data_IF_565831312020
#
_entry.id   IF_565831312020
#
_cell.length_a   1.000
_cell.length_b   1.000
_cell.length_c   1.000
_cell.angle_alpha   90.00
_cell.angle_beta   90.00
_cell.angle_gamma   90.00
#
_symmetry.space_group_name_H-M   'P 1'
#
loop_
_entity.id
_entity.type
_entity.pdbx_description
1 polymer ?
#
# COMPACT_ATOMS: atom_id res chain seq x y z
N UNK A 1 -14.76 18.15 11.56
CA UNK A 1 -14.78 18.40 9.73
C UNK A 1 -15.32 16.68 10.05
N UNK A 2 -16.24 16.32 8.73
CA UNK A 2 -16.96 15.12 8.28
C UNK A 2 -16.32 14.71 6.88
N UNK A 3 -16.06 13.85 6.62
CA UNK A 3 -15.37 13.29 5.57
C UNK A 3 -16.85 13.13 4.71
N UNK A 4 -15.83 13.06 3.08
CA UNK A 4 -17.32 12.61 2.56
C UNK A 4 -17.87 11.21 2.79
N UNK A 5 -16.90 10.25 3.27
CA UNK A 5 -17.50 8.22 4.17
C UNK A 5 -18.24 8.57 4.88
N UNK A 6 -18.00 9.94 5.83
CA UNK A 6 -18.54 9.69 6.96
C UNK A 6 -19.25 10.81 7.98
N UNK A 7 -20.31 10.70 8.94
CA UNK A 7 -20.46 11.61 9.34
C UNK A 7 -19.33 12.35 10.16
N UNK A 8 -19.64 14.08 10.24
CA UNK A 8 -19.35 14.94 11.56
C UNK A 8 -19.47 14.25 13.02
N UNK A 9 -18.13 13.98 13.63
CA UNK A 9 -18.28 12.89 14.62
C UNK A 9 -18.52 14.18 16.01
N UNK A 10 -17.81 15.92 15.80
CA UNK A 10 -17.20 16.57 16.44
C UNK A 10 -18.28 16.86 17.60
N UNK A 11 -19.40 16.84 17.50
CA UNK A 11 -20.28 16.93 18.50
C UNK A 11 -21.39 15.87 18.70
N UNK A 12 -20.94 14.59 18.58
CA UNK A 12 -21.46 13.35 18.76
C UNK A 12 -22.22 13.04 20.19
N UNK A 13 -21.49 13.67 21.36
CA UNK A 13 -21.62 13.53 22.52
C UNK A 13 -22.97 14.05 23.10
N UNK A 14 -23.26 15.08 22.13
CA UNK A 14 -24.51 16.10 22.29
C UNK A 14 -26.04 15.44 21.89
N UNK A 15 -25.94 14.44 20.56
CA UNK A 15 -26.97 13.66 20.26
C UNK A 15 -28.12 13.32 21.31
N UNK A 16 -29.26 13.43 21.20
CA UNK A 16 -30.46 12.85 21.84
C UNK A 16 -30.56 11.52 21.28
N UNK A 17 -31.94 10.90 21.97
CA UNK A 17 -32.40 9.85 21.78
C UNK A 17 -33.06 10.37 20.66
N UNK A 18 -33.51 11.24 20.07
CA UNK A 18 -34.54 11.56 18.74
C UNK A 18 -33.90 12.27 17.42
N UNK A 19 -32.53 11.98 17.46
CA UNK A 19 -31.46 12.35 16.87
C UNK A 19 -30.88 10.65 16.57
N UNK A 20 -30.97 9.78 16.91
CA UNK A 20 -30.89 8.46 16.44
C UNK A 20 -31.85 7.24 16.30
N UNK A 21 -31.42 6.15 15.15
CA UNK A 21 -32.43 5.01 15.14
C UNK A 21 -31.88 3.85 16.17
N UNK A 22 -33.40 4.05 17.23
CA UNK A 22 -33.01 2.78 18.45
C UNK A 22 -34.08 1.63 18.21
N UNK A 23 -34.57 1.09 16.95
CA UNK A 23 -35.34 0.20 16.62
C UNK A 23 -34.90 -1.33 16.66
N UNK A 24 -33.71 -1.28 16.55
CA UNK A 24 -32.41 -2.55 16.67
C UNK A 24 -31.39 -2.63 18.22
N UNK A 25 -32.09 -1.56 19.19
CA UNK A 25 -31.10 -1.00 20.18
C UNK A 25 -31.36 -2.14 21.11
N UNK A 26 -30.82 -2.85 22.12
CA UNK A 26 -31.43 -3.26 22.96
C UNK A 26 -31.20 -3.18 24.45
N UNK A 27 -32.05 -2.91 25.36
CA UNK A 27 -31.98 -2.43 26.53
C UNK A 27 -32.50 -1.13 26.52
N UNK A 28 -31.70 -0.43 27.27
CA UNK A 28 -32.02 1.19 27.32
C UNK A 28 -31.85 2.05 26.33
N UNK A 29 -32.83 2.90 26.02
CA UNK A 29 -32.71 3.70 24.61
C UNK A 29 -31.85 5.06 25.40
N UNK A 30 -30.26 4.94 25.22
CA UNK A 30 -29.55 6.31 25.74
C UNK A 30 -28.52 6.30 25.01
N UNK A 31 -27.87 7.59 24.37
CA UNK A 31 -26.66 7.33 24.00
C UNK A 31 -25.66 6.60 23.97
N UNK A 32 -24.97 6.42 25.30
CA UNK A 32 -24.39 5.47 25.39
C UNK A 32 -24.96 4.09 24.81
N UNK A 33 -25.57 3.75 25.68
CA UNK A 33 -25.81 2.34 25.07
C UNK A 33 -26.19 2.04 23.50
N UNK A 34 -26.64 2.94 22.35
CA UNK A 34 -26.43 3.21 21.34
C UNK A 34 -25.13 2.97 20.88
N UNK A 35 -24.33 3.72 21.35
CA UNK A 35 -22.48 4.11 21.33
C UNK A 35 -22.20 3.08 21.50
N UNK A 36 -22.10 2.09 22.50
CA UNK A 36 -21.90 0.98 22.74
C UNK A 36 -21.90 0.05 21.63
N UNK A 37 -23.51 -0.32 21.52
CA UNK A 37 -24.02 -1.74 20.50
C UNK A 37 -23.47 -1.52 19.44
N UNK A 38 -23.41 -0.02 18.66
CA UNK A 38 -23.39 0.32 17.37
C UNK A 38 -21.58 0.29 17.24
N UNK A 39 -20.89 0.06 18.07
CA UNK A 39 -19.14 -0.39 17.49
C UNK A 39 -19.09 -1.61 17.55
N UNK A 40 -19.90 -2.45 18.83
CA UNK A 40 -19.92 -3.68 18.70
C UNK A 40 -20.55 -4.18 17.35
N UNK A 41 -21.52 -4.42 16.94
CA UNK A 41 -21.84 -4.42 15.65
C UNK A 41 -23.04 -3.16 14.91
N UNK A 42 -22.32 -2.42 13.83
CA UNK A 42 -22.94 -1.63 13.21
C UNK A 42 -24.00 -1.27 12.08
N UNK A 43 -23.80 -2.89 11.44
CA UNK A 43 -25.03 -3.10 10.73
C UNK A 43 -26.26 -3.99 11.09
N UNK A 44 -26.18 -4.11 12.12
CA UNK A 44 -27.07 -4.62 13.83
C UNK A 44 -27.73 -3.40 14.28
N UNK A 45 -27.06 -2.35 14.17
CA UNK A 45 -27.82 -1.14 14.76
C UNK A 45 -28.44 -0.26 13.65
N UNK A 46 -28.01 0.26 12.63
CA UNK A 46 -28.13 0.64 11.23
C UNK A 46 -27.87 -0.15 10.65
N UNK A 47 -28.91 -0.30 9.77
CA UNK A 47 -29.39 -1.36 8.91
C UNK A 47 -28.72 -0.39 7.65
N UNK A 48 -27.94 -1.28 7.08
CA UNK A 48 -26.86 -0.87 5.59
C UNK A 48 -25.84 0.04 6.44
N UNK A 49 -26.04 0.28 7.18
CA UNK A 49 -24.22 1.10 7.87
C UNK A 49 -22.90 0.59 7.02
N UNK A 50 -22.49 1.45 6.66
CA UNK A 50 -20.85 1.36 5.68
C UNK A 50 -20.10 1.59 7.03
N UNK A 51 -20.32 2.01 8.05
CA UNK A 51 -18.94 1.33 8.87
C UNK A 51 -18.68 0.04 9.43
N UNK A 52 -17.54 -0.87 9.54
CA UNK A 52 -17.40 -1.84 9.35
C UNK A 52 -17.22 -2.55 11.02
N UNK A 53 -18.03 -3.48 11.10
CA UNK A 53 -17.17 -3.96 12.26
C UNK A 53 -16.09 -4.53 12.56
N UNK A 54 -15.50 -3.50 13.17
CA UNK A 54 -14.26 -3.51 13.46
C UNK A 54 -13.43 -4.69 14.77
N UNK A 55 -14.60 -5.45 15.14
CA UNK A 55 -14.42 -6.66 16.45
C UNK A 55 -13.96 -6.26 17.16
N UNK A 56 -14.41 -5.13 17.76
CA UNK A 56 -14.19 -4.93 18.94
C UNK A 56 -14.97 -5.25 20.20
N UNK A 57 -13.71 -5.52 21.50
CA UNK A 57 -14.50 -6.30 22.32
C UNK A 57 -15.34 -5.29 23.23
N UNK A 58 -16.13 -5.68 23.85
CA UNK A 58 -16.83 -5.01 25.03
C UNK A 58 -16.05 -3.92 25.57
N UNK A 59 -14.79 -4.39 26.08
CA UNK A 59 -14.06 -2.92 26.72
C UNK A 59 -13.48 -2.02 26.00
N UNK A 60 -13.14 -2.35 24.83
CA UNK A 60 -12.86 -1.39 23.81
C UNK A 60 -13.66 -0.71 23.41
N UNK A 61 -15.27 -0.77 23.12
CA UNK A 61 -16.65 -0.30 22.61
C UNK A 61 -17.03 0.48 23.80
N UNK A 62 -16.42 -0.15 25.37
CA UNK A 62 -17.33 0.92 26.23
C UNK A 62 -16.29 2.43 26.22
N UNK A 63 -14.69 1.93 26.11
CA UNK A 63 -13.64 3.09 25.89
C UNK A 63 -14.13 3.99 24.78
N UNK A 64 -14.29 3.42 23.77
CA UNK A 64 -14.74 4.90 22.30
C UNK A 64 -16.18 5.52 22.59
N UNK A 65 -16.85 4.51 23.48
CA UNK A 65 -18.24 5.24 24.01
C UNK A 65 -17.76 6.15 24.70
N UNK A 66 -16.83 6.39 25.36
CA UNK A 66 -16.29 7.30 26.84
C UNK A 66 -15.97 8.48 25.74
N UNK A 67 -15.31 8.07 24.89
CA UNK A 67 -14.94 9.14 23.98
C UNK A 67 -15.74 9.48 23.07
N UNK A 68 -16.71 9.15 22.82
CA UNK A 68 -17.27 9.79 22.03
C UNK A 68 -18.55 10.54 22.65
N UNK A 69 -18.79 10.51 23.71
CA UNK A 69 -19.60 11.23 25.03
C UNK A 69 -18.88 12.51 24.98
N UNK A 70 -17.25 12.31 25.19
CA UNK A 70 -16.79 13.78 25.26
C UNK A 70 -16.60 14.72 24.52
N UNK A 71 -17.01 14.15 22.59
CA UNK A 71 -16.91 14.70 21.47
C UNK A 71 -18.17 15.68 21.87
N UNK A 72 -18.28 17.33 22.14
CA UNK A 72 -19.03 18.02 22.67
C UNK A 72 -18.41 19.72 21.94
N UNK A 73 -19.53 19.58 20.79
CA UNK A 73 -18.46 20.93 19.89
C UNK A 73 -18.93 22.20 21.24
N UNK A 74 -17.76 22.56 21.78
CA UNK A 74 -17.91 23.71 22.88
C UNK A 74 -18.17 25.17 21.87
N UNK A 75 -18.99 25.59 21.73
CA UNK A 75 -19.02 26.85 20.94
C UNK A 75 -19.00 28.39 22.19
N UNK A 76 -17.40 27.86 22.55
CA UNK A 76 -16.76 28.91 23.69
C UNK A 76 -17.01 30.52 22.97
N UNK A 77 -17.26 30.84 23.77
CA UNK A 77 -17.76 32.27 23.19
C UNK A 77 -15.66 33.00 22.95
N UNK A 78 -15.58 33.51 21.85
CA UNK A 78 -13.96 33.53 21.97
C UNK A 78 -13.14 34.88 23.00
N UNK A 79 -13.83 35.25 23.91
CA UNK A 79 -13.01 35.64 25.37
C UNK A 79 -13.58 34.61 26.62
N UNK A 80 -14.13 33.76 26.30
CA UNK A 80 -14.00 31.94 27.16
C UNK A 80 -13.10 31.58 26.63
N UNK A 81 -12.45 31.41 25.73
CA UNK A 81 -11.61 30.14 25.36
C UNK A 81 -10.28 30.67 26.09
N UNK A 82 -9.74 29.48 25.95
CA UNK A 82 -8.47 29.40 26.68
C UNK A 82 -7.49 29.99 25.43
N UNK A 83 -6.47 30.74 26.32
CA UNK A 83 -5.23 31.62 25.53
C UNK A 83 -4.74 30.51 24.63
N UNK A 84 -4.19 29.35 25.42
CA UNK A 84 -3.77 28.85 23.89
C UNK A 84 -4.51 27.96 22.88
N UNK A 85 -5.85 27.49 23.27
CA UNK A 85 -6.68 27.03 21.86
C UNK A 85 -6.71 28.76 20.95
N UNK A 86 -6.91 29.53 21.47
CA UNK A 86 -7.11 31.11 20.54
C UNK A 86 -5.88 30.91 19.83
N UNK A 87 -4.85 30.80 20.56
CA UNK A 87 -3.12 30.85 19.64
C UNK A 87 -3.06 29.55 18.94
N UNK A 88 -3.34 28.36 19.24
CA UNK A 88 -3.27 27.32 18.27
C UNK A 88 -4.44 27.39 17.13
N UNK A 89 -5.73 27.81 17.42
CA UNK A 89 -6.45 28.16 16.07
C UNK A 89 -5.95 29.58 14.67
N UNK A 90 -5.42 30.62 15.91
CA UNK A 90 -4.97 31.27 14.81
C UNK A 90 -3.90 31.19 14.48
N UNK A 91 -2.65 30.90 15.16
CA UNK A 91 -1.27 30.10 14.30
C UNK A 91 -1.11 29.24 13.64
N UNK A 92 -2.47 28.12 13.34
CA UNK A 92 -2.83 26.73 12.81
C UNK A 92 -1.67 25.84 13.81
N UNK A 93 -1.26 25.88 14.59
CA UNK A 93 -0.89 24.89 15.82
C UNK A 93 -1.64 23.67 15.99
N UNK A 94 -1.02 22.44 15.16
CA UNK A 94 -1.45 21.14 15.71
C UNK A 94 -1.85 21.02 17.36
N UNK A 95 -3.17 20.49 17.67
CA UNK A 95 -3.59 20.30 19.49
C UNK A 95 -2.91 18.73 19.78
N UNK A 96 -2.13 18.24 18.52
CA UNK A 96 -1.88 16.89 18.65
C UNK A 96 -0.62 16.51 18.19
N UNK A 97 0.21 15.21 18.62
CA UNK A 97 1.31 14.98 17.76
C UNK A 97 1.40 15.05 16.32
N UNK A 98 2.52 15.51 15.42
CA UNK A 98 2.45 15.65 14.48
C UNK A 98 3.43 14.46 13.77
N UNK A 99 4.10 13.51 14.53
CA UNK A 99 5.29 13.15 14.38
C UNK A 99 4.89 11.76 12.82
N UNK A 100 5.33 11.09 12.59
CA UNK A 100 5.18 9.85 11.97
C UNK A 100 4.66 8.66 12.50
N UNK A 101 5.27 8.30 13.40
CA UNK A 101 4.11 7.00 14.30
C UNK A 101 3.07 7.51 15.07
N UNK A 102 2.78 8.55 15.94
CA UNK A 102 1.70 9.48 16.06
C UNK A 102 0.42 9.26 15.18
N UNK A 103 1.38 10.32 13.93
CA UNK A 103 -0.13 10.26 13.02
C UNK A 103 -0.29 9.33 12.22
N UNK A 104 0.38 8.45 12.05
CA UNK A 104 0.14 6.80 11.57
C UNK A 104 -0.96 5.76 12.74
N UNK A 105 -0.29 6.24 14.22
CA UNK A 105 -1.34 5.20 15.27
C UNK A 105 -3.13 5.75 14.87
N UNK A 106 -2.97 7.14 14.83
CA UNK A 106 -3.97 7.96 14.80
C UNK A 106 -4.95 7.65 13.37
N UNK A 107 -4.58 7.43 12.26
CA UNK A 107 -5.34 7.97 11.02
C UNK A 107 -4.84 6.62 10.22
N UNK A 108 -3.92 5.75 10.65
CA UNK A 108 -3.63 4.74 9.47
C UNK A 108 -3.67 3.05 10.24
N UNK A 109 -3.72 2.95 11.34
CA UNK A 109 -3.66 2.26 11.90
C UNK A 109 -4.81 1.19 12.67
N UNK A 110 -5.96 1.73 12.33
CA UNK A 110 -7.10 1.11 12.77
C UNK A 110 -7.52 0.05 11.62
N UNK A 111 -7.22 0.29 10.52
CA UNK A 111 -7.37 -0.62 8.77
C UNK A 111 -6.16 -1.30 9.15
N UNK A 112 -5.03 -0.58 9.08
CA UNK A 112 -3.77 -1.13 8.33
C UNK A 112 -2.77 -1.63 9.20
N UNK A 113 -3.27 -1.75 10.70
CA UNK A 113 -2.45 -2.28 11.80
C UNK A 113 -0.89 -1.53 12.15
N UNK A 114 -1.06 -1.64 13.52
CA UNK A 114 -0.10 -0.19 13.99
C UNK A 114 1.45 -0.76 13.63
N UNK A 115 1.88 -1.91 13.18
CA UNK A 115 2.95 -1.63 12.01
C UNK A 115 2.96 -1.36 10.38
N UNK A 116 1.93 -1.41 9.90
CA UNK A 116 1.60 -1.83 8.70
C UNK A 116 1.25 -3.30 8.36
N UNK A 117 0.89 -4.21 9.16
CA UNK A 117 0.49 -5.95 8.71
C UNK A 117 -0.36 -6.12 7.73
N UNK A 118 -1.37 -5.02 7.97
CA UNK A 118 -2.76 -5.00 7.53
C UNK A 118 -3.75 -6.01 8.40
N UNK A 119 -4.97 -5.89 8.19
CA UNK A 119 -6.05 -6.27 9.17
C UNK A 119 -7.35 -7.08 8.03
N UNK A 120 -7.93 -8.29 8.28
CA UNK A 120 -8.85 -8.50 7.83
C UNK A 120 -9.99 -8.73 8.86
N UNK A 121 -11.18 -7.87 8.70
CA UNK A 121 -12.40 -8.13 9.53
C UNK A 121 -13.53 -9.41 9.40
N UNK A 122 -14.10 -9.81 10.23
CA UNK A 122 -14.75 -11.07 10.57
C UNK A 122 -15.98 -10.34 9.20
N UNK A 123 -16.44 -9.16 9.12
CA UNK A 123 -17.48 -8.94 8.58
C UNK A 123 -17.04 -8.43 7.18
N UNK A 124 -16.33 -8.68 6.43
CA UNK A 124 -15.51 -8.00 5.70
C UNK A 124 -15.07 -9.13 4.66
N UNK A 125 -15.44 -9.01 3.35
CA UNK A 125 -14.90 -10.07 2.12
C UNK A 125 -13.37 -9.40 1.48
N UNK A 126 -13.05 -8.27 1.84
CA UNK A 126 -11.64 -7.76 1.79
C UNK A 126 -11.17 -7.48 2.63
N UNK A 127 -9.58 -7.77 2.71
CA UNK A 127 -8.27 -7.44 3.51
C UNK A 127 -7.79 -6.30 3.25
N UNK A 128 -8.01 -5.32 4.50
CA UNK A 128 -6.96 -4.37 4.11
C UNK A 128 -5.73 -4.80 4.17
N UNK A 129 -5.06 -4.13 3.49
CA UNK A 129 -3.45 -4.22 3.04
C UNK A 129 -2.58 -4.36 3.43
N UNK A 130 -1.61 -5.15 4.16
CA UNK A 130 -0.19 -4.91 4.55
C UNK A 130 0.62 -3.96 3.75
N UNK A 131 0.96 -2.93 4.19
CA UNK A 131 1.72 -1.79 3.58
C UNK A 131 3.07 -1.44 4.13
N UNK A 132 3.23 -2.10 5.68
CA UNK A 132 4.53 -1.92 6.65
C UNK A 132 5.66 -3.32 6.02
N UNK A 133 5.26 -4.05 5.14
CA UNK A 133 6.08 -5.30 4.26
C UNK A 133 7.20 -4.69 3.68
N UNK A 134 8.32 -5.39 3.80
CA UNK A 134 9.51 -4.75 3.74
C UNK A 134 9.46 -4.79 1.95
N UNK A 135 8.91 -6.06 1.06
CA UNK A 135 8.75 -6.31 -0.11
C UNK A 135 7.60 -5.05 -0.74
N UNK A 136 6.54 -4.80 -0.11
CA UNK A 136 5.68 -3.67 -0.58
C UNK A 136 6.85 -2.36 -0.26
N UNK A 137 7.34 -2.01 0.47
CA UNK A 137 8.12 -1.04 1.05
C UNK A 137 9.20 -0.90 0.01
N UNK A 138 9.86 -1.75 -0.48
CA UNK A 138 10.78 -2.46 -1.47
C UNK A 138 10.50 -1.61 -3.02
N UNK A 139 9.27 -1.45 -3.50
CA UNK A 139 8.95 -0.88 -4.63
C UNK A 139 7.63 0.20 -3.96
N UNK A 140 7.13 0.30 -2.58
CA UNK A 140 6.12 1.53 -3.02
C UNK A 140 7.22 3.15 -2.48
N UNK A 141 7.42 4.10 -3.58
CA UNK A 141 8.24 4.97 -3.54
C UNK A 141 7.15 6.22 -3.06
N UNK A 142 8.19 6.87 -2.11
CA UNK A 142 7.57 8.66 -1.94
C UNK A 142 6.35 9.01 -2.17
N UNK A 143 6.50 9.05 -3.87
CA UNK A 143 5.62 9.20 -5.06
C UNK A 143 4.48 8.49 -4.84
N UNK A 144 4.57 7.25 -4.96
CA UNK A 144 3.50 6.50 -4.93
C UNK A 144 2.39 6.33 -3.72
N UNK A 145 3.72 6.10 -2.25
CA UNK A 145 2.56 6.45 -1.05
C UNK A 145 2.11 7.90 -0.68
N UNK A 146 2.77 9.13 -1.48
CA UNK A 146 2.07 10.40 -0.92
C UNK A 146 0.94 10.50 -2.00
N UNK A 147 0.97 9.94 -3.15
CA UNK A 147 -0.23 10.57 -4.17
C UNK A 147 -1.35 9.19 -3.57
N UNK A 148 -1.05 8.06 -3.30
CA UNK A 148 -1.92 7.01 -2.04
C UNK A 148 -2.64 8.02 -1.15
N UNK A 149 -2.05 8.48 -0.37
CA UNK A 149 -2.38 8.91 1.07
C UNK A 149 -3.33 10.60 0.28
N UNK A 150 -2.76 11.54 -0.02
CA UNK A 150 -3.45 12.65 -0.79
C UNK A 150 -4.75 12.44 -1.25
N UNK A 151 -4.85 11.38 -2.25
CA UNK A 151 -5.96 11.10 -3.08
C UNK A 151 -7.00 10.05 -2.77
N UNK A 152 -6.71 9.35 -1.85
CA UNK A 152 -7.25 7.69 -1.12
C UNK A 152 -7.30 6.66 -2.42
N UNK A 153 -8.43 6.58 -2.49
CA UNK A 153 -8.85 5.29 -3.67
C UNK A 153 -10.64 5.01 -3.45
N UNK A 154 -10.86 6.38 -4.14
CA UNK A 154 -12.52 6.75 -4.65
C UNK A 154 -13.05 5.93 -4.71
N UNK A 155 -14.48 5.41 -3.77
CA UNK A 155 -15.15 3.90 -4.21
C UNK A 155 -14.64 3.02 -3.32
N UNK A 156 -13.77 3.12 -2.41
CA UNK A 156 -12.98 2.26 -1.71
C UNK A 156 -12.92 3.17 -0.15
N UNK A 157 -12.24 2.07 0.30
CA UNK A 157 -12.57 1.95 1.95
C UNK A 157 -10.85 2.93 2.74
N UNK A 158 -10.30 3.45 1.41
CA UNK A 158 -8.86 4.41 1.90
C UNK A 158 -9.43 5.52 1.41
N UNK A 159 -9.62 6.54 2.41
CA UNK A 159 -10.39 8.02 2.21
C UNK A 159 -8.87 8.99 1.77
N UNK A 160 -9.16 9.73 1.22
CA UNK A 160 -7.95 10.78 1.31
C UNK A 160 -7.86 11.30 2.41
N UNK A 161 -6.44 11.75 2.51
CA UNK A 161 -6.18 11.98 4.07
C UNK A 161 -5.31 14.02 3.64
N UNK A 162 -5.31 14.14 2.51
CA UNK A 162 -4.29 15.72 2.45
C UNK A 162 -5.67 16.72 3.10
N UNK A 163 -4.77 17.52 3.14
CA UNK A 163 -5.48 18.83 3.50
C UNK A 163 -6.69 19.10 3.32
N UNK A 164 -7.24 19.10 2.12
CA UNK A 164 -8.68 19.06 1.73
C UNK A 164 -9.67 18.18 2.08
N UNK A 165 -9.15 17.30 2.16
CA UNK A 165 -10.05 15.81 2.42
C UNK A 165 -9.96 15.23 3.96
N UNK A 166 -8.78 15.06 4.13
CA UNK A 166 -9.07 14.67 5.37
C UNK A 166 -7.58 15.27 6.55
N UNK A 167 -7.63 16.46 6.73
CA UNK A 167 -6.84 17.68 6.62
C UNK A 167 -5.54 17.13 7.37
N UNK A 168 -4.40 16.28 6.82
CA UNK A 168 -3.20 16.29 6.58
C UNK A 168 -2.61 17.34 6.27
N UNK A 169 -1.38 18.06 6.28
CA UNK A 169 -0.88 19.21 5.82
C UNK A 169 0.21 18.15 4.89
N UNK A 170 0.68 18.70 4.08
CA UNK A 170 2.15 18.08 3.12
C UNK A 170 3.09 17.40 4.16
N UNK A 171 3.86 17.75 5.01
CA UNK A 171 4.85 17.97 6.24
C UNK A 171 4.21 16.33 7.04
N UNK A 172 3.02 16.28 7.20
CA UNK A 172 2.73 15.68 8.25
C UNK A 172 2.30 14.18 6.95
N UNK A 173 1.60 14.30 6.17
CA UNK A 173 2.04 13.22 5.06
C UNK A 173 3.89 12.62 4.75
N UNK A 174 4.36 13.13 4.76
CA UNK A 174 5.97 13.46 4.95
C UNK A 174 6.11 12.77 5.81
N UNK A 175 6.02 12.78 7.34
CA UNK A 175 6.13 12.40 8.33
C UNK A 175 5.28 11.04 8.48
N UNK A 176 4.20 10.11 7.98
CA UNK A 176 3.88 9.11 7.55
C UNK A 176 4.82 8.75 6.89
N UNK A 177 4.97 9.25 5.73
CA UNK A 177 5.74 7.99 4.65
C UNK A 177 7.23 7.71 5.27
N UNK A 178 8.04 8.80 6.14
CA UNK A 178 9.24 8.53 6.65
C UNK A 178 9.04 7.29 8.02
N UNK A 179 7.37 7.34 8.33
CA UNK A 179 7.66 6.80 9.66
C UNK A 179 7.19 4.78 8.95
N UNK A 180 6.78 5.03 7.56
CA UNK A 180 6.78 3.64 6.90
C UNK A 180 8.11 3.45 6.71
N UNK A 181 8.97 4.08 6.12
CA UNK A 181 10.26 3.51 5.67
C UNK A 181 11.08 3.11 6.71
N UNK A 182 10.25 3.81 7.72
CA UNK A 182 11.42 3.15 9.01
C UNK A 182 10.74 2.11 9.33
N UNK A 183 10.00 1.37 8.81
CA UNK A 183 9.50 0.09 9.35
C UNK A 183 10.73 -1.28 8.69
N UNK A 184 11.12 -0.84 7.55
CA UNK A 184 11.93 -1.48 6.62
C UNK A 184 13.21 -1.44 7.57
N UNK A 185 13.87 -2.75 6.96
CA UNK A 185 15.19 -3.64 7.96
C UNK A 185 16.17 -2.32 7.56
N UNK A 186 17.24 -2.32 8.13
CA UNK A 186 18.15 -1.28 7.81
C UNK A 186 19.15 -2.13 7.00
N UNK A 187 19.51 -1.22 6.06
CA UNK A 187 20.67 -1.87 5.27
C UNK A 187 21.90 -2.33 5.78
N UNK A 188 23.00 -3.05 5.62
CA UNK A 188 23.99 -3.33 6.28
C UNK A 188 25.26 -2.49 5.78
N UNK A 189 26.07 -1.82 6.23
CA UNK A 189 26.80 -0.52 5.59
C UNK A 189 27.85 -1.31 4.81
N UNK A 190 28.36 -0.11 4.05
CA UNK A 190 29.06 -0.46 2.75
C UNK A 190 30.52 -0.92 3.51
N UNK A 191 31.29 -0.52 4.86
CA UNK A 191 32.20 -0.95 5.54
C UNK A 191 31.99 -3.04 5.55
N UNK A 192 30.72 -2.90 6.53
CA UNK A 192 30.17 -3.94 6.81
C UNK A 192 30.10 -5.20 5.81
N UNK A 193 29.38 -4.78 4.67
CA UNK A 193 29.90 -5.55 3.43
C UNK A 193 30.89 -5.77 3.15
N UNK A 194 32.02 -4.73 2.67
CA UNK A 194 33.41 -4.83 2.41
C UNK A 194 34.03 -5.59 3.27
N UNK A 195 33.58 -5.77 4.63
CA UNK A 195 34.58 -7.04 5.34
C UNK A 195 34.13 -8.10 5.54
N UNK A 196 33.14 -8.53 4.67
CA UNK A 196 31.88 -10.06 4.45
C UNK A 196 33.07 -10.52 3.57
N UNK A 197 33.10 -12.01 3.87
CA UNK A 197 34.17 -12.61 2.61
C UNK A 197 32.57 -13.43 1.56
N UNK A 198 32.88 -13.35 0.01
CA UNK A 198 31.79 -13.24 -0.75
C UNK A 198 31.86 -15.19 -0.49
N UNK A 199 30.74 -15.46 -0.94
CA UNK A 199 30.10 -16.67 -0.98
C UNK A 199 30.05 -17.25 -2.61
N UNK A 200 30.62 -17.67 -3.61
CA UNK A 200 30.39 -17.32 -5.08
C UNK A 200 29.00 -18.52 -5.24
N UNK A 201 28.75 -19.51 -4.47
CA UNK A 201 27.56 -20.43 -4.62
C UNK A 201 26.10 -20.03 -4.25
N UNK A 202 26.38 -19.01 -3.03
CA UNK A 202 25.44 -17.99 -2.74
C UNK A 202 25.23 -16.83 -3.29
N UNK A 203 26.09 -16.10 -3.76
CA UNK A 203 25.59 -15.21 -4.64
C UNK A 203 24.96 -15.70 -5.98
N UNK A 204 25.84 -16.80 -6.57
CA UNK A 204 24.95 -17.38 -7.83
C UNK A 204 23.52 -17.51 -7.13
N UNK A 205 23.14 -18.34 -6.26
CA UNK A 205 21.91 -18.47 -5.86
C UNK A 205 21.16 -17.60 -6.10
N UNK A 206 21.28 -16.38 -4.93
CA UNK A 206 21.33 -14.90 -4.86
C UNK A 206 20.32 -14.76 -6.67
N UNK A 207 22.11 -14.18 -7.34
CA UNK A 207 21.21 -14.00 -8.37
C UNK A 207 19.97 -14.04 -9.55
N UNK A 208 20.43 -15.73 -9.41
CA UNK A 208 19.31 -16.50 -10.06
C UNK A 208 17.92 -16.18 -9.22
N UNK A 209 18.00 -15.86 -8.05
CA UNK A 209 16.75 -15.76 -7.50
C UNK A 209 15.58 -14.40 -7.55
N UNK A 210 16.53 -13.90 -7.36
CA UNK A 210 16.41 -12.05 -7.05
C UNK A 210 16.42 -11.15 -8.02
N UNK A 211 17.72 -11.83 -9.12
CA UNK A 211 17.67 -10.67 -10.21
C UNK A 211 17.96 -11.23 -11.48
N UNK A 212 17.55 -12.75 -11.77
CA UNK A 212 17.71 -12.94 -13.04
C UNK A 212 16.38 -13.21 -13.59
N UNK A 213 15.42 -12.65 -12.96
CA UNK A 213 13.57 -12.43 -13.28
C UNK A 213 13.18 -11.48 -14.25
N UNK A 214 14.28 -10.36 -13.83
CA UNK A 214 13.99 -9.45 -14.46
C UNK A 214 15.43 -8.73 -16.00
N UNK A 215 16.64 -9.47 -15.09
CA UNK A 215 18.22 -9.19 -15.18
C UNK A 215 18.18 -10.46 -16.76
N UNK A 216 17.80 -11.59 -16.93
CA UNK A 216 17.97 -12.41 -17.34
C UNK A 216 19.06 -13.14 -16.94
N UNK A 217 18.71 -14.46 -17.33
CA UNK A 217 19.81 -16.01 -16.43
C UNK A 217 21.59 -15.59 -15.99
N UNK A 218 21.73 -14.65 -17.46
CA UNK A 218 23.34 -14.56 -17.50
C UNK A 218 23.58 -12.78 -17.18
N UNK A 219 22.54 -11.90 -16.79
CA UNK A 219 22.49 -10.24 -16.91
C UNK A 219 22.32 -9.96 -18.07
N UNK A 220 21.58 -10.37 -19.34
CA UNK A 220 21.67 -10.12 -20.63
C UNK A 220 20.84 -8.63 -20.80
N UNK A 221 20.22 -8.87 -19.64
CA UNK A 221 18.40 -7.55 -19.50
C UNK A 221 17.30 -8.65 -20.16
N UNK A 222 16.50 -7.66 -20.52
CA UNK A 222 15.00 -8.18 -20.85
C UNK A 222 14.05 -6.55 -21.21
N UNK A 223 12.89 -7.74 -21.32
CA UNK A 223 11.61 -6.68 -21.62
C UNK A 223 11.64 -5.34 -20.39
N UNK A 224 12.05 -5.88 -19.22
CA UNK A 224 11.77 -4.80 -17.98
C UNK A 224 12.94 -4.61 -17.04
N UNK A 225 13.91 -4.99 -17.41
CA UNK A 225 15.45 -4.35 -17.14
C UNK A 225 16.35 -4.04 -17.73
N UNK A 226 17.42 -3.44 -17.57
CA UNK A 226 18.29 -3.38 -18.74
C UNK A 226 19.56 -4.45 -18.66
N UNK A 227 20.39 -4.95 -19.44
CA UNK A 227 21.70 -5.88 -19.64
C UNK A 227 22.80 -4.99 -18.71
N UNK A 228 22.71 -6.36 -17.28
CA UNK A 228 23.84 -6.09 -16.32
C UNK A 228 25.24 -6.48 -16.87
N UNK A 229 25.20 -7.58 -17.59
CA UNK A 229 26.45 -8.24 -18.06
C UNK A 229 27.30 -7.52 -19.24
N UNK A 230 26.60 -6.06 -19.73
CA UNK A 230 26.88 -5.34 -20.93
C UNK A 230 28.34 -4.75 -20.82
N UNK A 231 29.26 -4.48 -21.54
CA UNK A 231 30.30 -3.76 -21.06
C UNK A 231 30.18 -2.34 -21.27
N UNK A 232 29.31 -1.79 -21.62
CA UNK A 232 29.06 -0.62 -21.29
C UNK A 232 28.45 0.02 -20.01
N UNK A 233 28.04 -0.70 -18.84
CA UNK A 233 27.09 -0.59 -18.20
C UNK A 233 28.52 0.02 -16.92
N UNK A 234 28.32 0.87 -16.73
CA UNK A 234 29.35 1.85 -15.23
C UNK A 234 28.75 1.17 -14.24
N UNK A 235 28.23 0.50 -14.01
CA UNK A 235 27.53 -0.10 -12.73
C UNK A 235 27.90 -1.32 -12.11
N UNK A 236 28.39 -2.03 -12.73
CA UNK A 236 28.47 -3.25 -12.54
C UNK A 236 29.96 -3.72 -12.31
N UNK A 237 31.14 -2.12 -12.76
CA UNK A 237 32.17 -1.69 -12.72
C UNK A 237 32.64 -1.63 -11.31
N UNK A 238 31.85 -1.11 -10.72
CA UNK A 238 32.13 -0.63 -8.97
C UNK A 238 30.92 -0.97 -7.92
N UNK A 239 31.53 -1.32 -7.09
CA UNK A 239 31.35 -2.52 -6.57
C UNK A 239 30.10 -1.44 -5.12
N UNK A 240 30.68 0.02 -4.85
CA UNK A 240 29.86 0.53 -4.46
C UNK A 240 28.89 0.82 -4.55
N UNK A 241 28.48 1.31 -6.02
CA UNK A 241 27.70 1.56 -7.16
C UNK A 241 26.78 0.14 -7.05
N UNK A 242 26.93 -1.26 -7.56
CA UNK A 242 25.82 -2.06 -7.35
C UNK A 242 25.47 -2.21 -6.10
N UNK A 243 26.61 -2.06 -4.73
CA UNK A 243 26.00 -1.82 -3.12
C UNK A 243 24.74 -1.09 -3.34
N UNK A 244 25.06 0.64 -3.75
CA UNK A 244 24.28 1.36 -3.85
C UNK A 244 22.80 0.82 -4.60
N UNK A 245 22.80 1.03 -5.44
CA UNK A 245 21.58 0.15 -6.37
C UNK A 245 20.89 -0.26 -5.91
N UNK A 246 21.46 -1.60 -5.12
CA UNK A 246 20.38 -2.79 -4.80
C UNK A 246 19.98 -2.36 -3.15
N UNK A 247 20.99 -2.03 -2.19
CA UNK A 247 20.22 -1.38 -1.34
C UNK A 247 19.00 -0.19 -1.04
N UNK A 248 18.99 0.38 -1.87
CA UNK A 248 18.13 1.69 -2.40
C UNK A 248 17.02 1.16 -3.51
N UNK A 249 17.13 0.47 -4.84
CA UNK A 249 16.59 0.67 -5.89
C UNK A 249 16.96 1.79 -6.75
N UNK A 250 15.81 1.66 -7.57
CA UNK A 250 15.70 2.84 -8.31
C UNK A 250 14.24 3.35 -8.40
N UNK A 251 14.41 4.59 -7.76
CA UNK A 251 12.55 4.97 -8.11
C UNK A 251 12.11 5.32 -8.91
N UNK A 252 10.77 4.77 -9.44
CA UNK A 252 9.85 4.70 -9.99
C UNK A 252 10.17 3.57 -10.74
N UNK A 253 10.89 2.48 -11.33
CA UNK A 253 11.42 1.71 -11.60
C UNK A 253 10.59 0.73 -11.16
N UNK A 254 10.67 -0.68 -11.85
CA UNK A 254 10.94 -2.50 -11.35
C UNK A 254 11.80 -2.48 -10.57
N UNK A 255 12.96 -1.84 -10.13
CA UNK A 255 13.91 -2.30 -9.16
C UNK A 255 14.17 -1.42 -8.14
N UNK A 256 13.51 -2.73 -6.85
CA UNK A 256 12.85 -2.55 -5.98
C UNK A 256 14.36 -2.53 -5.08
N UNK A 257 14.24 -2.28 -3.45
CA UNK A 257 15.45 -2.21 -2.40
C UNK A 257 15.58 -3.90 -2.11
N UNK A 258 17.06 -4.27 -1.83
CA UNK A 258 17.59 -5.42 -1.04
C UNK A 258 18.17 -5.59 0.26
N UNK A 259 17.78 -4.42 0.90
CA UNK A 259 18.22 -4.04 1.85
C UNK A 259 17.93 -5.02 3.10
N UNK A 260 17.07 -5.66 3.03
CA UNK A 260 16.85 -6.51 4.10
C UNK A 260 18.08 -8.03 3.73
N UNK A 261 18.90 -7.72 2.83
CA UNK A 261 19.75 -8.92 2.80
C UNK A 261 21.11 -8.41 3.87
N UNK A 262 21.48 -9.55 4.41
CA UNK A 262 22.28 -9.71 5.53
C UNK A 262 23.93 -9.29 4.64
N UNK A 263 25.38 -8.38 5.31
CA UNK A 263 26.52 -8.13 4.85
C UNK A 263 27.00 -9.17 4.05
N UNK A 264 27.10 -10.45 4.36
CA UNK A 264 27.46 -11.30 3.64
C UNK A 264 26.60 -12.47 2.24
N UNK A 265 25.36 -11.94 1.95
CA UNK A 265 24.84 -11.89 1.17
C UNK A 265 25.02 -10.91 0.28
N UNK A 266 24.80 -9.75 0.35
CA UNK A 266 25.14 -8.66 -0.45
C UNK A 266 26.64 -8.41 -1.09
N UNK A 267 27.78 -9.16 -0.25
CA UNK A 267 28.89 -9.25 -0.92
C UNK A 267 28.96 -10.55 -1.84
N UNK A 268 28.61 -11.29 -1.46
CA UNK A 268 28.19 -12.62 -2.13
C UNK A 268 27.31 -12.02 -3.54
N UNK A 269 26.58 -11.49 -3.62
CA UNK A 269 25.73 -11.02 -4.42
C UNK A 269 26.30 -9.83 -5.72
N UNK A 270 27.03 -9.05 -4.48
CA UNK A 270 28.14 -8.03 -5.52
C UNK A 270 29.14 -8.76 -6.51
N UNK A 271 29.62 -9.86 -5.40
CA UNK A 271 30.79 -10.83 -6.44
C UNK A 271 30.21 -11.47 -7.67
N UNK A 272 28.71 -12.11 -7.51
CA UNK A 272 28.43 -12.77 -8.46
C UNK A 272 27.90 -11.72 -9.78
N UNK A 273 27.41 -10.45 -9.73
CA UNK A 273 27.32 -9.73 -10.40
C UNK A 273 28.54 -9.00 -10.96
N UNK A 274 29.64 -9.17 -10.68
CA UNK A 274 31.08 -8.54 -10.96
C UNK A 274 31.21 -10.02 -11.95
N UNK A 275 30.98 -11.60 -11.74
CA UNK A 275 31.55 -11.95 -12.52
C UNK A 275 30.51 -12.95 -13.73
N UNK A 276 29.45 -11.71 -13.65
CA UNK A 276 28.98 -12.28 -15.29
C UNK A 276 29.97 -12.32 -16.29
N UNK A 277 29.37 -12.92 -17.11
CA UNK A 277 30.01 -13.14 -18.91
C UNK A 277 29.56 -12.05 -19.18
N UNK A 278 30.33 -11.25 -20.13
CA UNK A 278 29.89 -10.31 -20.91
C UNK A 278 29.02 -10.62 -21.99
N UNK A 279 28.37 -9.84 -22.39
CA UNK A 279 27.02 -9.70 -22.98
C UNK A 279 27.35 -8.91 -24.35
N UNK A 280 26.44 -8.96 -25.47
CA UNK A 280 26.48 -8.07 -26.85
C UNK A 280 25.72 -6.98 -26.64
N UNK A 281 24.91 -7.29 -25.82
CA UNK A 281 23.52 -6.37 -25.07
C UNK A 281 24.01 -5.45 -25.10
N UNK A 282 23.83 -3.84 -25.10
CA UNK A 282 24.42 -2.44 -24.51
C UNK A 282 23.62 -2.38 -23.54
N UNK A 283 23.56 -1.42 -22.55
CA UNK A 283 23.13 -0.10 -21.80
C UNK A 283 22.13 0.88 -21.80
N UNK A 284 23.59 1.44 -22.83
CA UNK A 284 23.14 2.83 -23.66
C UNK A 284 21.83 2.29 -24.08
N UNK A 285 21.53 3.50 -23.97
CA UNK A 285 19.71 3.66 -24.68
C UNK A 285 19.05 2.59 -24.68
N UNK A 286 18.83 1.90 -23.52
CA UNK A 286 17.85 0.58 -23.28
C UNK A 286 16.91 1.64 -22.71
N UNK A 287 15.74 1.10 -23.21
CA UNK A 287 14.45 1.24 -22.48
C UNK A 287 13.77 -0.03 -22.32
N UNK A 288 12.35 -0.51 -20.93
CA UNK A 288 11.11 -1.13 -21.51
C UNK A 288 10.73 -1.44 -23.08
N UNK A 289 10.58 -2.43 -23.19
CA UNK A 289 9.31 -2.50 -24.38
C UNK A 289 8.17 -2.37 -24.21
N UNK A 290 7.49 -1.63 -25.01
CA UNK A 290 6.37 -1.29 -24.80
C UNK A 290 5.09 -2.73 -25.01
N UNK A 291 4.42 -2.71 -23.93
CA UNK A 291 3.35 -3.63 -24.21
C UNK A 291 2.52 -4.51 -25.24
N UNK A 292 2.00 -5.36 -25.37
CA UNK A 292 0.68 -5.82 -25.83
C UNK A 292 -0.50 -5.92 -25.30
N UNK A 293 -1.82 -5.01 -25.11
CA UNK A 293 -2.74 -5.03 -23.83
C UNK A 293 -3.84 -6.27 -24.27
N UNK A 294 -3.55 -6.89 -25.73
CA UNK A 294 -4.36 -7.66 -26.37
C UNK A 294 -3.62 -9.20 -25.60
N UNK A 295 -2.34 -9.51 -25.86
CA UNK A 295 -1.58 -10.85 -25.20
C UNK A 295 -1.85 -10.61 -23.68
N UNK A 296 -1.53 -9.33 -23.50
CA UNK A 296 -2.05 -8.74 -21.61
C UNK A 296 -2.82 -9.55 -21.16
N UNK A 297 -4.23 -9.57 -22.20
CA UNK A 297 -5.47 -9.54 -21.86
C UNK A 297 -5.14 -11.23 -21.67
N UNK A 298 -4.96 -12.00 -22.45
CA UNK A 298 -4.82 -13.22 -22.13
C UNK A 298 -4.58 -14.19 -21.12
N UNK A 299 -3.19 -13.62 -20.79
CA UNK A 299 -2.39 -13.72 -19.43
C UNK A 299 -3.12 -13.49 -18.25
N UNK A 300 -3.83 -12.06 -18.35
CA UNK A 300 -4.34 -11.90 -17.26
C UNK A 300 -5.51 -12.21 -16.74
N UNK A 301 -6.66 -12.82 -18.08
CA UNK A 301 -7.66 -13.59 -18.21
C UNK A 301 -7.71 -15.17 -17.38
N UNK A 302 -6.38 -15.68 -17.46
CA UNK A 302 -6.04 -17.08 -17.06
C UNK A 302 -5.31 -16.48 -15.73
N UNK A 303 -4.10 -15.77 -14.68
CA UNK A 303 -3.94 -15.72 -13.90
C UNK A 303 -4.26 -14.84 -12.67
N UNK A 304 -4.92 -13.56 -13.20
CA UNK A 304 -5.44 -12.42 -12.71
C UNK A 304 -6.61 -12.55 -12.24
N UNK A 305 -7.72 -13.11 -13.41
CA UNK A 305 -9.18 -12.65 -12.98
C UNK A 305 -9.73 -12.92 -11.78
N UNK A 306 -9.49 -14.29 -11.18
CA UNK A 306 -9.89 -15.35 -9.79
C UNK A 306 -9.76 -13.88 -8.84
N UNK A 307 -9.01 -13.31 -8.46
CA UNK A 307 -8.74 -12.35 -7.13
C UNK A 307 -8.66 -10.46 -8.02
N UNK A 308 -8.63 -10.64 -9.27
CA UNK A 308 -8.86 -8.66 -9.87
C UNK A 308 -10.09 -8.89 -10.49
N UNK A 309 -10.51 -9.51 -10.77
CA UNK A 309 -12.11 -9.43 -11.48
C UNK A 309 -11.94 -9.43 -13.05
N UNK A 310 -12.56 -9.47 -14.04
CA UNK A 310 -12.34 -9.34 -15.46
C UNK A 310 -11.64 -7.83 -15.76
N UNK A 311 -12.63 -7.10 -15.15
CA UNK A 311 -12.57 -5.57 -15.75
C UNK A 311 -11.75 -5.25 -14.82
N UNK A 312 -10.99 -5.66 -13.57
CA UNK A 312 -10.12 -5.36 -12.46
C UNK A 312 -10.56 -4.46 -11.61
N UNK A 313 -11.87 -4.84 -11.31
CA UNK A 313 -12.81 -4.49 -10.10
C UNK A 313 -12.12 -4.58 -8.62
N UNK A 314 -11.91 -5.89 -8.52
CA UNK A 314 -11.19 -6.28 -7.04
C UNK A 314 -12.10 -6.67 -6.40
N UNK A 315 -12.62 -7.85 -6.06
CA UNK A 315 -13.59 -8.63 -5.51
C UNK A 315 -12.98 -9.00 -4.17
N UNK A 316 -11.84 -9.66 -4.42
CA UNK A 316 -10.94 -10.32 -3.50
C UNK A 316 -9.74 -9.64 -2.86
N UNK A 317 -9.29 -8.56 -4.18
CA UNK A 317 -7.99 -8.49 -4.03
C UNK A 317 -7.80 -6.41 -4.42
N UNK A 318 -6.88 -5.87 -4.41
CA UNK A 318 -7.23 -4.21 -4.58
C UNK A 318 -7.94 -4.25 -6.18
N UNK A 319 -8.42 -3.02 -6.48
CA UNK A 319 -9.09 -2.55 -8.14
C UNK A 319 -8.04 -1.89 -8.56
N UNK A 320 -7.72 -3.12 -9.33
CA UNK A 320 -6.88 -2.10 -10.48
C UNK A 320 -7.57 -1.61 -11.08
N UNK A 321 -8.44 -1.35 -11.59
CA UNK A 321 -9.10 -0.04 -12.58
C UNK A 321 -9.84 0.98 -11.96
N UNK A 322 -9.09 1.08 -10.65
CA UNK A 322 -8.83 2.41 -10.20
C UNK A 322 -8.44 3.76 -10.35
N UNK A 323 -9.68 4.84 -10.95
CA UNK A 323 -8.56 5.99 -11.83
C UNK A 323 -7.12 6.15 -10.72
N UNK A 324 -7.41 6.36 -9.06
CA UNK A 324 -6.42 6.98 -8.57
C UNK A 324 -5.31 5.85 -7.96
N UNK A 325 -5.48 4.65 -8.39
CA UNK A 325 -4.85 3.75 -8.26
C UNK A 325 -3.62 3.84 -9.35
N UNK A 326 -4.43 3.47 -10.64
CA UNK A 326 -3.20 3.71 -11.65
C UNK A 326 -2.90 5.01 -12.06
N UNK A 327 -3.25 6.65 -11.34
CA UNK A 327 -2.37 7.33 -11.65
C UNK A 327 -1.18 7.77 -10.36
N UNK A 328 -1.56 6.53 -9.45
CA UNK A 328 -0.13 6.97 -8.43
C UNK A 328 0.24 5.63 -9.05
N UNK A 329 0.60 4.61 -9.30
CA UNK A 329 1.33 3.17 -9.33
C UNK A 329 1.79 3.36 -10.82
N UNK A 330 2.91 3.10 -11.12
CA UNK A 330 4.29 3.17 -12.40
C UNK A 330 4.29 2.32 -13.03
N UNK A 331 4.82 2.13 -13.75
CA UNK A 331 4.46 0.63 -14.38
C UNK A 331 5.64 0.08 -14.18
N UNK A 332 6.75 0.39 -13.48
CA UNK A 332 7.55 -0.03 -12.64
C UNK A 332 6.86 -1.14 -11.36
N UNK A 333 6.00 -0.43 -10.76
CA UNK A 333 5.64 -0.56 -9.65
C UNK A 333 4.45 -1.81 -9.59
N UNK A 334 3.75 -1.94 -10.69
CA UNK A 334 3.19 -3.23 -10.91
C UNK A 334 3.56 -3.79 -12.07
N UNK A 335 4.86 -3.66 -12.48
CA UNK A 335 5.95 -4.98 -13.16
C UNK A 335 6.71 -5.63 -11.73
N UNK A 336 7.18 -4.78 -10.87
CA UNK A 336 7.72 -5.16 -9.53
C UNK A 336 7.13 -6.12 -8.89
N UNK A 337 5.82 -5.55 -8.36
CA UNK A 337 4.37 -6.19 -7.79
C UNK A 337 4.15 -7.61 -8.21
N UNK A 338 4.02 -7.60 -9.77
CA UNK A 338 3.76 -8.73 -10.44
C UNK A 338 4.76 -10.15 -10.22
N UNK A 339 6.22 -9.49 -10.48
CA UNK A 339 7.20 -10.11 -10.62
C UNK A 339 7.58 -10.47 -9.41
N UNK A 340 7.79 -9.66 -8.09
CA UNK A 340 7.80 -10.10 -6.52
C UNK A 340 6.50 -11.08 -5.69
N UNK A 341 5.32 -10.73 -6.47
CA UNK A 341 4.06 -10.84 -5.20
C UNK A 341 4.19 -10.14 -4.16
N UNK A 342 3.35 -10.45 -2.94
CA UNK A 342 3.29 -9.93 -2.02
C UNK A 342 3.50 -10.63 -1.15
N UNK A 343 4.12 -10.67 -0.17
CA UNK A 343 4.93 -11.83 1.25
C UNK A 343 3.71 -11.92 2.08
N UNK A 344 3.20 -11.37 2.72
CA UNK A 344 2.05 -11.44 3.53
C UNK A 344 0.63 -11.32 3.37
N UNK A 345 0.88 -11.06 1.36
CA UNK A 345 -1.03 -11.49 1.28
C UNK A 345 -0.59 -12.84 -0.02
N UNK A 346 -2.10 -12.95 -0.40
CA UNK A 346 -2.67 -14.07 -1.85
C UNK A 346 -1.79 -14.04 -3.04
N UNK A 347 -1.41 -12.45 -2.75
CA UNK A 347 -0.47 -12.37 -4.63
C UNK A 347 0.45 -12.99 -5.18
N UNK A 348 0.46 -14.00 -5.32
CA UNK A 348 1.88 -15.06 -5.62
C UNK A 348 2.77 -14.35 -6.71
N UNK A 349 4.25 -14.86 -6.36
CA UNK A 349 5.23 -14.05 -7.22
C UNK A 349 5.18 -14.61 -8.70
N UNK A 350 4.72 -14.32 -9.53
CA UNK A 350 5.20 -14.59 -10.93
C UNK A 350 6.31 -14.14 -11.82
N UNK A 351 7.38 -13.80 -11.07
CA UNK A 351 8.97 -14.14 -11.12
C UNK A 351 9.44 -15.65 -11.39
N UNK A 352 8.98 -16.43 -10.71
CA UNK A 352 9.29 -18.13 -10.40
C UNK A 352 8.01 -19.06 -10.42
N UNK A 353 8.29 -20.11 -11.02
CA UNK A 353 7.32 -21.30 -11.34
C UNK A 353 7.19 -21.90 -9.88
N UNK A 354 5.56 -21.90 -9.49
CA UNK A 354 5.11 -22.15 -8.85
C UNK A 354 4.06 -23.24 -8.95
N UNK A 355 3.52 -24.49 -7.71
CA UNK A 355 2.67 -25.19 -8.72
C UNK A 355 1.25 -24.72 -9.14
N UNK A 356 1.16 -23.84 -8.76
CA UNK A 356 -0.17 -23.42 -9.34
C UNK A 356 -0.51 -22.05 -10.48
N UNK A 357 1.40 -21.93 -10.85
CA UNK A 357 1.36 -21.31 -11.96
C UNK A 357 2.79 -21.21 -12.54
N UNK A 358 3.21 -21.23 -13.95
CA UNK A 358 4.38 -20.72 -14.12
C UNK A 358 5.41 -19.43 -14.15
N UNK A 359 6.68 -19.34 -14.43
CA UNK A 359 7.34 -17.91 -14.09
C UNK A 359 6.64 -17.44 -15.19
N UNK A 360 5.81 -16.11 -15.04
CA UNK A 360 5.93 -15.35 -16.41
C UNK A 360 7.18 -14.72 -17.17
N UNK A 361 7.25 -14.53 -18.40
CA UNK A 361 8.31 -14.37 -19.15
C UNK A 361 8.56 -12.77 -18.71
N UNK A 362 9.54 -11.50 -18.71
CA UNK A 362 9.24 -10.55 -18.71
C UNK A 362 9.03 -9.80 -19.78
N UNK A 363 8.44 -10.35 -20.70
CA UNK A 363 7.38 -9.50 -21.83
C UNK A 363 6.09 -10.26 -21.51
N UNK A 364 5.51 -10.65 -20.65
CA UNK A 364 4.46 -11.32 -20.35
C UNK A 364 3.71 -10.45 -19.72
N UNK A 365 4.70 -9.92 -18.46
CA UNK A 365 4.78 -9.23 -17.48
C UNK A 365 4.41 -7.53 -17.97
N UNK A 366 4.90 -7.16 -19.10
CA UNK A 366 5.07 -6.14 -19.92
C UNK A 366 3.62 -5.79 -20.24
N UNK A 367 2.90 -7.41 -20.88
CA UNK A 367 2.03 -7.20 -21.70
C UNK A 367 0.72 -7.29 -21.32
N UNK A 368 0.68 -7.75 -19.85
CA UNK A 368 -0.10 -7.48 -18.64
C UNK A 368 -0.11 -6.14 -18.12
N UNK A 369 0.97 -5.47 -17.66
CA UNK A 369 0.92 -4.13 -17.30
C UNK A 369 0.04 -3.64 -18.45
N UNK A 370 0.49 -3.27 -19.65
CA UNK A 370 0.08 -2.38 -20.52
C UNK A 370 -1.58 -3.16 -20.77
N UNK A 371 -2.18 -4.06 -20.70
CA UNK A 371 -3.84 -4.26 -20.09
C UNK A 371 -4.09 -3.95 -19.07
N UNK A 372 -3.61 -3.67 -17.62
CA UNK A 372 -3.91 -3.15 -16.64
C UNK A 372 -3.83 -1.74 -16.95
N UNK A 373 -3.14 -0.67 -17.65
CA UNK A 373 -3.46 0.54 -18.58
C UNK A 373 -4.62 0.50 -18.89
N UNK A 374 -4.95 -0.06 -20.11
CA UNK A 374 -6.47 0.31 -20.30
C UNK A 374 -7.46 0.34 -19.96
N UNK A 375 -7.32 -0.11 -18.43
CA UNK A 375 -8.34 0.27 -17.45
C UNK A 375 -8.65 1.23 -17.40
N UNK A 376 -7.74 2.40 -17.56
CA UNK A 376 -7.79 4.15 -17.56
C UNK A 376 -8.88 4.32 -18.90
N UNK A 377 -9.00 3.44 -19.70
CA UNK A 377 -9.29 4.37 -20.52
C UNK A 377 -10.77 3.73 -21.12
N UNK A 378 -11.30 2.87 -20.34
CA UNK A 378 -12.90 2.10 -20.57
C UNK A 378 -13.79 2.28 -19.29
N UNK A 379 -13.01 2.61 -18.34
CA UNK A 379 -13.34 2.41 -17.17
C UNK A 379 -15.16 2.68 -16.87
N UNK A 380 -16.10 1.55 -15.97
CA UNK A 380 -17.34 1.93 -15.70
C UNK A 380 -17.26 3.44 -14.72
N UNK A 381 -18.40 3.74 -14.99
CA UNK A 381 -18.77 4.95 -14.13
C UNK A 381 -18.79 4.58 -12.74
N UNK A 382 -17.67 4.69 -11.42
CA UNK A 382 -17.93 4.44 -10.24
C UNK A 382 -19.19 3.45 -9.70
N UNK A 383 -19.33 2.00 -10.16
CA UNK A 383 -20.06 0.99 -9.84
C UNK A 383 -19.55 0.66 -8.27
N UNK A 384 -20.14 1.55 -7.23
CA UNK A 384 -20.16 1.04 -5.69
C UNK A 384 -20.76 -0.28 -5.64
N UNK A 385 -20.23 -0.74 -4.67
CA UNK A 385 -20.55 -2.05 -4.23
C UNK A 385 -21.92 -2.87 -4.70
N UNK A 386 -22.27 -3.02 -5.80
CA UNK A 386 -23.30 -3.41 -6.06
C UNK A 386 -24.31 -4.00 -4.21
N UNK A 387 -25.38 -3.47 -4.37
CA UNK A 387 -25.93 -3.89 -3.34
C UNK A 387 -26.72 -5.63 -4.25
N UNK A 388 -26.90 -6.49 -2.55
CA UNK A 388 -27.25 -7.17 -2.62
C UNK A 388 -28.97 -7.32 -3.45
N UNK A 389 -29.38 -6.89 -3.36
CA UNK A 389 -31.32 -6.37 -3.24
C UNK A 389 -31.64 -6.91 -4.47
N UNK A 390 -30.90 -7.01 -5.51
CA UNK A 390 -31.27 -7.37 -7.15
C UNK A 390 -31.24 -8.77 -7.89
N UNK A 391 -31.44 -9.99 -6.30
CA UNK A 391 -31.45 -11.10 -7.14
C UNK A 391 -32.85 -11.32 -5.51
N UNK A 392 -34.07 -11.47 -6.49
CA UNK A 392 -35.20 -12.68 -6.10
C UNK A 392 -36.53 -12.41 -6.81
N UNK A 393 -36.86 -13.86 -7.60
CA UNK A 393 -37.41 -13.69 -8.44
C UNK A 393 -39.02 -12.77 -8.23
#
# INVERSE_FOLDING_TARGET
MGGDDGPDLSDEGHKTVADLPFAHVTGSQTLPNWLGQHFLDPARVVAKSQMPNLGFSPAEADLLTVYMLSLRRQNIPEGLAPPDRVRAERLGERDFATDGESLYGVFCAACHGPRGEGRKFPTLTSVFPAIGEPEFLAIADDVFLRKTLMNGRPGRRMPAWGTKDGGLRPEEVDAVIAFLHGLEPKAPTAEEVNAATPDRDKGTELFGTLCARCHGDHGEGSAVAPPLAATDNPVTGDDSRIYGTVTTGVAGTAMGSFRSLDAAALRSLIAAVRALPPVEAKRTGWTPRAGDAQKGAETFAKYCVKCHGPHGEGPEAPALANPAFLASATDGYLTATILRGRGATKMPHFGVAEAEHPRLSPDAVVDVVAFIRSFSLTGPPNAGPSSPAERAP
#
